data_IF_241820681894
#
_entry.id   IF_241820681894
#
_cell.length_a   1.000
_cell.length_b   1.000
_cell.length_c   1.000
_cell.angle_alpha   90.00
_cell.angle_beta   90.00
_cell.angle_gamma   90.00
#
_symmetry.space_group_name_H-M   'P 1'
#
loop_
_entity.id
_entity.type
_entity.pdbx_description
1 polymer ?
#
# COMPACT_ATOMS: atom_id res chain seq x y z
N UNK A 1 40.55 26.94 -39.21
CA UNK A 1 40.39 25.71 -40.43
C UNK A 1 40.84 24.53 -39.33
N UNK A 2 40.58 23.29 -40.01
CA UNK A 2 38.88 22.70 -39.86
C UNK A 2 38.61 21.14 -39.21
N UNK A 3 37.58 20.93 -39.40
CA UNK A 3 36.90 19.74 -39.62
C UNK A 3 37.34 18.23 -39.18
N UNK A 4 36.77 17.47 -38.75
CA UNK A 4 36.73 16.38 -39.37
C UNK A 4 34.79 15.59 -38.69
N UNK A 5 33.89 15.64 -39.14
CA UNK A 5 32.57 15.18 -39.30
C UNK A 5 32.91 13.74 -39.66
N UNK A 6 31.76 12.60 -39.14
CA UNK A 6 31.72 11.24 -39.24
C UNK A 6 30.32 11.29 -39.62
N UNK A 7 29.65 11.19 -41.22
CA UNK A 7 28.69 10.59 -41.60
C UNK A 7 28.32 9.17 -41.10
N UNK A 8 27.14 8.74 -40.69
CA UNK A 8 25.97 7.44 -41.46
C UNK A 8 26.45 6.24 -41.90
N UNK A 9 25.78 5.58 -41.58
CA UNK A 9 25.29 4.39 -42.65
C UNK A 9 24.38 3.58 -41.27
N UNK A 10 22.46 3.92 -41.64
CA UNK A 10 22.03 3.14 -43.30
C UNK A 10 21.83 1.87 -43.19
N UNK A 11 20.49 1.35 -42.76
CA UNK A 11 19.61 -0.09 -43.33
C UNK A 11 18.73 -0.29 -42.76
N UNK A 12 17.12 0.08 -42.81
CA UNK A 12 16.75 -0.29 -43.78
C UNK A 12 16.16 -2.21 -44.23
N UNK A 13 14.56 -1.82 -44.14
CA UNK A 13 13.68 -3.20 -44.18
C UNK A 13 13.08 -4.19 -42.91
N UNK A 14 11.95 -4.15 -43.04
CA UNK A 14 10.52 -3.83 -43.78
C UNK A 14 9.24 -4.14 -43.35
N UNK A 15 8.59 -3.92 -43.56
CA UNK A 15 7.10 -4.23 -43.50
C UNK A 15 6.37 -4.81 -44.89
N UNK A 16 5.36 -5.53 -44.45
CA UNK A 16 4.43 -5.26 -44.77
C UNK A 16 2.75 -5.31 -44.22
N UNK A 17 1.68 -4.60 -44.37
CA UNK A 17 0.17 -4.85 -44.51
C UNK A 17 -0.20 -5.99 -45.52
N UNK A 18 -1.80 -6.17 -44.87
CA UNK A 18 -2.81 -6.37 -45.27
C UNK A 18 -3.33 -8.00 -44.94
N UNK A 19 -4.48 -8.01 -44.71
CA UNK A 19 -6.06 -7.31 -44.90
C UNK A 19 -7.27 -8.48 -44.57
N UNK A 20 -8.44 -7.80 -44.22
CA UNK A 20 -9.25 -8.54 -43.61
C UNK A 20 -10.26 -9.61 -44.78
N UNK A 21 -11.34 -10.00 -44.32
CA UNK A 21 -12.57 -10.45 -45.17
C UNK A 21 -12.44 -12.14 -45.62
N UNK A 22 -13.58 -12.64 -46.01
CA UNK A 22 -14.71 -12.87 -45.82
C UNK A 22 -15.48 -13.84 -45.39
N UNK A 23 -16.42 -13.92 -45.10
CA UNK A 23 -17.56 -14.72 -44.98
C UNK A 23 -17.80 -15.92 -45.95
N UNK A 24 -18.52 -17.36 -45.33
CA UNK A 24 -19.49 -17.97 -45.54
C UNK A 24 -20.98 -18.35 -44.84
N UNK A 25 -21.72 -17.87 -45.81
CA UNK A 25 -22.87 -18.45 -45.34
C UNK A 25 -23.27 -20.12 -44.84
N UNK A 26 -23.75 -20.50 -44.35
CA UNK A 26 -24.80 -21.71 -44.39
C UNK A 26 -26.36 -21.77 -43.79
N UNK A 27 -27.21 -21.25 -44.80
CA UNK A 27 -28.13 -21.72 -43.92
C UNK A 27 -28.57 -23.32 -43.73
N UNK A 28 -29.79 -23.38 -42.89
CA UNK A 28 -30.61 -24.67 -42.97
C UNK A 28 -31.60 -24.60 -42.58
N UNK A 29 -33.17 -24.69 -42.65
CA UNK A 29 -33.99 -24.53 -42.49
C UNK A 29 -34.66 -25.78 -41.96
N UNK A 30 -35.37 -25.56 -40.40
CA UNK A 30 -35.98 -26.61 -39.94
C UNK A 30 -37.70 -26.11 -39.56
N UNK A 31 -38.44 -25.81 -39.66
CA UNK A 31 -39.94 -26.21 -38.99
C UNK A 31 -39.51 -26.50 -37.57
N UNK A 32 -40.08 -26.00 -36.42
CA UNK A 32 -40.33 -26.19 -35.17
C UNK A 32 -41.38 -25.64 -34.64
N UNK A 33 -42.10 -26.76 -34.41
CA UNK A 33 -43.30 -26.48 -33.42
C UNK A 33 -43.49 -25.37 -32.34
N UNK A 34 -44.83 -24.18 -32.16
CA UNK A 34 -44.17 -23.67 -30.70
C UNK A 34 -45.43 -24.47 -29.74
N UNK A 35 -44.22 -25.09 -28.59
CA UNK A 35 -44.85 -25.30 -27.52
C UNK A 35 -44.24 -23.77 -26.66
N UNK A 36 -45.71 -23.53 -25.63
CA UNK A 36 -45.40 -22.61 -24.46
C UNK A 36 -44.21 -22.93 -23.38
N UNK A 37 -43.40 -21.91 -23.08
CA UNK A 37 -42.45 -22.09 -21.81
C UNK A 37 -43.15 -22.13 -20.78
N UNK A 38 -42.81 -23.48 -20.46
CA UNK A 38 -43.57 -23.46 -19.05
C UNK A 38 -42.62 -23.00 -17.97
N UNK A 39 -42.98 -21.73 -17.04
CA UNK A 39 -42.27 -21.39 -15.94
C UNK A 39 -41.53 -21.49 -15.26
N UNK A 40 -39.87 -21.53 -15.14
CA UNK A 40 -39.51 -22.61 -14.26
C UNK A 40 -39.56 -21.70 -12.88
N UNK A 41 -39.79 -22.19 -11.54
CA UNK A 41 -39.60 -21.60 -10.36
C UNK A 41 -37.90 -21.23 -10.13
N UNK A 42 -37.94 -19.86 -9.63
CA UNK A 42 -36.76 -19.61 -9.47
C UNK A 42 -35.42 -20.91 -8.64
N UNK A 43 -34.74 -21.33 -9.16
CA UNK A 43 -33.94 -21.88 -8.37
C UNK A 43 -33.16 -20.99 -6.80
N UNK A 44 -33.12 -21.31 -5.65
CA UNK A 44 -32.78 -20.70 -4.69
C UNK A 44 -31.24 -20.81 -4.89
N UNK A 45 -30.68 -20.05 -5.35
CA UNK A 45 -28.84 -19.89 -5.04
C UNK A 45 -28.41 -20.40 -3.78
N UNK A 46 -27.37 -21.57 -3.44
CA UNK A 46 -27.23 -22.05 -2.60
C UNK A 46 -26.37 -20.50 -1.98
N UNK A 47 -26.35 -20.36 -0.27
CA UNK A 47 -26.18 -19.85 0.28
C UNK A 47 -24.34 -20.21 0.41
N UNK A 48 -23.86 -18.89 0.48
CA UNK A 48 -22.53 -18.91 0.51
C UNK A 48 -22.02 -18.70 1.73
N UNK A 49 -21.41 -20.23 1.89
CA UNK A 49 -20.38 -20.89 3.05
C UNK A 49 -19.73 -19.41 3.90
N UNK A 50 -20.22 -18.70 4.57
CA UNK A 50 -19.23 -17.55 5.39
C UNK A 50 -18.47 -18.12 6.48
N UNK A 51 -17.51 -18.54 6.42
CA UNK A 51 -16.91 -18.90 8.05
C UNK A 51 -15.36 -18.44 7.55
N UNK A 52 -14.40 -18.49 8.86
CA UNK A 52 -13.39 -18.31 8.16
C UNK A 52 -12.38 -19.77 7.72
N UNK A 53 -11.79 -19.86 6.89
CA UNK A 53 -11.43 -21.15 6.55
C UNK A 53 -9.65 -21.03 7.22
N UNK A 54 -9.51 -21.66 7.61
CA UNK A 54 -8.71 -22.46 9.06
C UNK A 54 -7.25 -22.47 8.24
N UNK A 55 -7.21 -22.62 6.96
CA UNK A 55 -5.75 -23.14 6.26
C UNK A 55 -5.12 -21.86 5.47
N UNK A 56 -5.88 -20.28 5.70
CA UNK A 56 -5.25 -19.01 5.13
C UNK A 56 -5.40 -17.82 6.07
N UNK A 57 -3.92 -17.89 6.64
CA UNK A 57 -3.43 -17.32 7.94
C UNK A 57 -3.12 -15.62 7.26
N UNK A 58 -3.60 -15.20 6.62
CA UNK A 58 -2.98 -13.87 5.96
C UNK A 58 -4.77 -12.83 6.00
N UNK A 59 -5.48 -13.68 7.02
CA UNK A 59 -7.31 -12.70 6.79
C UNK A 59 -7.37 -12.08 7.98
N UNK A 60 -6.66 -10.82 7.96
CA UNK A 60 -6.85 -9.88 9.10
C UNK A 60 -7.77 -8.61 8.48
N UNK A 61 -8.59 -8.92 7.74
CA UNK A 61 -9.44 -8.40 7.20
C UNK A 61 -11.31 -8.43 7.28
N UNK A 62 -11.57 -8.33 8.66
CA UNK A 62 -13.24 -8.37 8.86
C UNK A 62 -14.10 -7.27 8.75
N UNK A 63 -14.75 -7.19 7.74
CA UNK A 63 -15.76 -6.14 7.49
C UNK A 63 -16.80 -6.18 8.43
N UNK A 64 -17.12 -5.45 8.84
CA UNK A 64 -18.93 -5.37 9.77
C UNK A 64 -19.55 -5.20 8.78
N UNK A 65 -20.92 -6.17 9.68
CA UNK A 65 -21.73 -6.71 8.77
C UNK A 65 -23.26 -6.11 8.82
N UNK A 66 -23.01 -5.24 9.71
CA UNK A 66 -24.60 -4.73 10.41
C UNK A 66 -24.20 -2.74 10.06
N UNK A 67 -25.53 -2.31 9.29
CA UNK A 67 -26.06 -0.79 8.92
C UNK A 67 -26.71 -0.18 10.24
N UNK A 68 -26.41 -0.16 11.19
CA UNK A 68 -26.69 0.68 12.06
C UNK A 68 -25.41 1.69 12.79
N UNK A 69 -24.65 2.06 11.86
CA UNK A 69 -23.76 2.82 12.11
C UNK A 69 -23.85 4.57 11.56
N UNK A 70 -24.95 5.02 12.09
CA UNK A 70 -25.12 6.57 12.30
C UNK A 70 -24.40 6.99 14.15
N UNK A 71 -23.52 5.86 14.83
CA UNK A 71 -22.69 6.24 16.01
C UNK A 71 -21.49 5.77 14.99
N UNK A 72 -20.49 6.78 14.45
CA UNK A 72 -20.17 8.05 14.85
C UNK A 72 -19.72 8.88 14.12
N UNK A 73 -19.66 9.50 12.55
CA UNK A 73 -19.10 10.53 12.12
C UNK A 73 -18.00 11.67 13.33
N UNK A 74 -18.35 11.65 14.32
CA UNK A 74 -18.05 12.89 15.18
C UNK A 74 -17.21 11.86 16.09
N UNK A 75 -17.28 10.55 15.86
CA UNK A 75 -15.94 9.67 16.84
C UNK A 75 -15.00 9.32 15.75
N UNK A 76 -15.53 8.99 14.70
CA UNK A 76 -14.24 9.08 13.11
C UNK A 76 -14.07 10.33 13.12
N UNK A 77 -14.08 11.58 13.19
CA UNK A 77 -13.65 12.72 13.43
C UNK A 77 -12.80 12.98 14.44
N UNK A 78 -13.16 13.10 15.89
CA UNK A 78 -12.17 13.16 16.85
C UNK A 78 -11.03 12.24 17.00
N UNK A 79 -11.20 10.72 16.46
CA UNK A 79 -10.02 9.91 16.27
C UNK A 79 -9.09 10.43 14.93
N UNK A 80 -9.57 11.02 14.12
CA UNK A 80 -8.94 11.70 13.22
C UNK A 80 -7.94 12.84 13.57
N UNK A 81 -8.79 13.88 14.24
CA UNK A 81 -7.93 14.62 14.96
C UNK A 81 -6.60 14.48 16.10
N UNK A 82 -7.00 13.57 16.74
CA UNK A 82 -6.39 12.97 18.06
C UNK A 82 -4.94 12.17 17.24
N UNK A 83 -5.49 11.40 16.03
CA UNK A 83 -4.20 11.21 15.45
C UNK A 83 -3.36 12.07 14.38
N UNK A 84 -3.74 12.97 14.23
CA UNK A 84 -2.90 14.27 13.70
C UNK A 84 -2.42 14.96 14.35
N UNK A 85 -3.01 15.25 15.94
CA UNK A 85 -2.49 15.89 16.79
C UNK A 85 -0.83 15.31 17.15
N UNK A 86 -1.06 13.85 17.42
CA UNK A 86 -0.06 13.53 17.95
C UNK A 86 0.96 13.08 16.39
N UNK A 87 1.04 12.71 15.71
CA UNK A 87 1.41 13.24 14.54
C UNK A 87 2.23 14.59 14.01
N UNK A 88 1.41 15.72 14.75
CA UNK A 88 2.07 16.82 15.10
C UNK A 88 3.44 16.76 16.31
N UNK A 89 2.39 16.60 17.30
CA UNK A 89 3.21 16.25 18.36
C UNK A 89 5.04 15.93 18.16
N UNK A 90 4.39 14.56 17.19
CA UNK A 90 5.85 13.91 17.48
C UNK A 90 6.53 14.44 15.70
N UNK A 91 6.09 15.46 15.36
CA UNK A 91 7.12 16.37 13.73
C UNK A 91 6.55 15.73 12.63
N UNK A 92 5.80 14.45 13.07
CA UNK A 92 5.70 13.63 11.28
C UNK A 92 5.23 14.49 10.34
N UNK A 93 4.36 15.63 11.00
CA UNK A 93 4.03 16.63 10.13
C UNK A 93 4.68 17.60 10.60
N UNK A 94 5.43 18.02 9.86
CA UNK A 94 5.39 18.13 8.31
C UNK A 94 7.22 17.14 7.81
N UNK A 95 7.30 16.64 8.74
CA UNK A 95 8.88 15.80 8.62
C UNK A 95 8.63 14.93 6.72
N UNK A 96 7.55 13.92 7.35
CA UNK A 96 7.44 12.94 6.46
C UNK A 96 5.91 13.21 5.96
N UNK A 97 5.01 14.02 6.20
CA UNK A 97 3.92 14.55 5.77
C UNK A 97 3.46 15.76 5.98
N UNK A 98 2.45 16.02 4.60
CA UNK A 98 2.42 17.82 4.44
C UNK A 98 1.37 18.19 5.46
N UNK A 99 1.76 19.38 5.72
CA UNK A 99 0.95 19.96 7.06
C UNK A 99 -0.72 20.23 6.59
N UNK A 100 -1.20 19.35 5.11
CA UNK A 100 -2.24 19.58 5.29
C UNK A 100 -2.93 17.96 5.16
N UNK A 101 -2.20 17.19 5.60
CA UNK A 101 -2.32 15.87 5.91
C UNK A 101 -3.60 15.65 7.05
N UNK A 102 -4.38 14.83 6.53
CA UNK A 102 -5.78 14.68 7.55
C UNK A 102 -5.87 13.45 7.19
N UNK A 103 -5.86 12.35 8.49
CA UNK A 103 -5.95 10.74 8.31
C UNK A 103 -7.45 11.05 7.98
N UNK A 104 -7.77 9.27 7.23
CA UNK A 104 -8.97 9.04 7.08
C UNK A 104 -9.49 7.79 7.63
N UNK A 105 -8.82 6.84 8.49
CA UNK A 105 -8.60 6.09 9.24
C UNK A 105 -7.58 6.12 10.22
N UNK A 106 -7.61 5.05 10.90
CA UNK A 106 -6.57 4.66 11.64
C UNK A 106 -5.50 3.43 11.38
N UNK A 107 -4.66 3.15 11.80
CA UNK A 107 -3.88 2.28 11.77
C UNK A 107 -3.31 1.20 12.93
N UNK A 108 -3.81 -0.54 13.38
CA UNK A 108 -3.01 -1.20 14.30
C UNK A 108 -2.05 -1.51 13.61
N UNK A 109 -0.61 -1.84 14.33
CA UNK A 109 0.55 -2.09 14.02
C UNK A 109 0.57 -3.41 15.25
N UNK A 110 0.94 -4.74 13.96
CA UNK A 110 1.44 -5.36 15.08
C UNK A 110 2.96 -6.29 15.28
N UNK A 111 3.50 -6.16 16.18
CA UNK A 111 4.78 -7.07 16.38
C UNK A 111 5.19 -8.30 16.87
N UNK A 112 5.15 -9.38 16.31
CA UNK A 112 4.91 -10.19 17.37
C UNK A 112 3.48 -10.76 18.00
N UNK A 113 2.61 -10.40 16.88
CA UNK A 113 1.06 -10.84 17.15
C UNK A 113 0.45 -10.12 18.34
N UNK A 114 1.55 -9.32 18.68
CA UNK A 114 0.76 -8.13 19.95
C UNK A 114 0.95 -6.63 19.06
N UNK A 115 -0.51 -5.85 19.17
CA UNK A 115 -0.71 -4.35 18.65
C UNK A 115 0.22 -3.35 19.79
N UNK A 116 0.94 -2.49 18.84
CA UNK A 116 1.29 -1.26 19.88
C UNK A 116 0.84 0.04 19.79
N UNK A 117 0.88 1.02 20.60
CA UNK A 117 0.40 2.43 20.89
C UNK A 117 1.61 2.88 19.94
N UNK A 118 0.74 3.94 19.33
CA UNK A 118 1.66 5.33 18.34
C UNK A 118 2.27 5.64 19.09
N UNK A 119 3.73 5.74 18.72
CA UNK A 119 4.83 6.39 19.23
C UNK A 119 5.35 5.43 20.00
N UNK A 120 4.88 4.30 20.31
CA UNK A 120 5.53 3.41 21.72
C UNK A 120 7.20 3.14 21.59
N UNK A 121 8.11 3.14 22.15
CA UNK A 121 9.21 3.34 22.24
C UNK A 121 9.45 1.08 22.33
N UNK A 122 10.05 0.88 21.05
CA UNK A 122 10.16 -1.18 21.22
C UNK A 122 12.15 -1.26 21.11
N UNK A 123 12.53 -2.39 21.36
CA UNK A 123 14.00 -2.75 21.18
C UNK A 123 14.10 -3.09 19.37
N UNK A 124 15.37 -3.36 19.14
CA UNK A 124 15.55 -3.20 17.94
C UNK A 124 15.28 -5.69 17.45
N UNK A 125 14.98 -5.78 19.01
CA UNK A 125 14.50 -7.50 18.54
C UNK A 125 13.22 -7.56 18.49
N UNK A 126 12.43 -6.91 19.10
CA UNK A 126 11.00 -6.52 18.85
C UNK A 126 10.36 -6.10 17.44
N UNK A 127 11.58 -5.45 16.59
CA UNK A 127 11.17 -5.12 15.33
C UNK A 127 11.81 -5.71 14.64
N UNK A 128 12.38 -6.91 14.56
CA UNK A 128 13.08 -7.62 13.49
C UNK A 128 12.60 -8.25 12.77
N UNK A 129 11.21 -9.05 13.20
CA UNK A 129 10.39 -9.66 12.20
C UNK A 129 9.33 -8.37 11.48
N UNK A 130 8.65 -8.32 10.18
CA UNK A 130 7.73 -7.84 9.47
C UNK A 130 6.37 -7.76 10.00
N UNK A 131 6.20 -6.29 10.40
CA UNK A 131 5.05 -6.01 11.09
C UNK A 131 4.07 -6.60 10.48
N UNK A 132 2.76 -6.74 11.08
CA UNK A 132 1.18 -6.60 10.59
C UNK A 132 0.86 -5.46 10.67
N UNK A 133 0.44 -4.96 9.11
CA UNK A 133 -0.48 -3.67 9.41
C UNK A 133 -1.75 -3.70 9.26
N UNK A 134 -2.27 -3.08 9.66
CA UNK A 134 -4.12 -3.79 10.23
C UNK A 134 -4.72 -2.51 10.27
N UNK A 135 -5.93 -2.04 8.78
CA UNK A 135 -6.36 -1.04 9.15
C UNK A 135 -7.84 -1.38 7.99
N UNK A 136 -9.19 -0.77 8.03
CA UNK A 136 -10.17 -0.58 7.79
C UNK A 136 -10.24 -0.57 6.24
N UNK A 137 -9.55 -0.78 5.09
CA UNK A 137 -10.00 -0.43 4.07
C UNK A 137 -10.72 -0.62 3.35
N UNK A 138 -11.39 0.35 2.43
CA UNK A 138 -12.85 0.25 1.84
C UNK A 138 -12.98 -0.39 0.87
N UNK A 139 -13.67 -1.15 0.71
CA UNK A 139 -13.91 -2.64 -0.53
C UNK A 139 -13.55 -1.82 -1.57
N UNK A 140 -12.71 -2.27 -2.43
CA UNK A 140 -12.22 -2.42 -3.86
C UNK A 140 -11.61 -1.24 -4.02
N UNK A 141 -11.04 -0.30 -3.10
CA UNK A 141 -9.67 0.49 -3.33
C UNK A 141 -8.29 -0.44 -2.73
N UNK A 142 -7.82 -0.08 -3.60
CA UNK A 142 -5.74 -0.18 -3.51
C UNK A 142 -4.91 0.78 -2.82
N UNK A 143 -4.27 -0.01 -2.09
CA UNK A 143 -3.40 0.92 -1.15
C UNK A 143 -2.09 0.60 -1.51
N UNK A 144 -0.94 1.46 -0.88
CA UNK A 144 0.41 1.31 -0.55
C UNK A 144 0.71 1.40 0.67
N UNK A 145 1.82 0.67 1.17
CA UNK A 145 2.57 0.51 2.21
C UNK A 145 3.63 1.14 2.22
N UNK A 146 4.30 1.90 3.14
CA UNK A 146 5.61 2.51 3.34
C UNK A 146 5.87 2.52 4.64
N UNK A 147 7.23 2.06 5.10
CA UNK A 147 8.27 2.49 6.26
C UNK A 147 8.98 3.01 6.08
N UNK A 148 9.10 4.01 7.13
CA UNK A 148 10.19 4.92 6.33
C UNK A 148 10.80 5.49 7.75
N UNK A 149 12.59 6.20 7.91
CA UNK A 149 13.09 6.46 8.84
C UNK A 149 13.55 8.01 8.95
N UNK A 150 12.63 8.88 8.83
CA UNK A 150 12.89 10.39 8.87
C UNK A 150 14.41 10.89 9.55
N UNK A 151 14.67 9.97 10.74
CA UNK A 151 15.65 10.12 11.61
C UNK A 151 17.26 9.33 10.98
N UNK A 152 16.78 9.25 9.42
CA UNK A 152 18.33 8.47 9.15
C UNK A 152 19.31 9.45 8.73
N UNK A 153 20.88 9.36 9.04
CA UNK A 153 21.65 8.57 9.68
C UNK A 153 21.25 8.39 11.45
N UNK A 154 21.01 9.97 11.63
CA UNK A 154 20.68 10.34 13.32
C UNK A 154 19.52 10.81 13.08
N UNK A 155 18.94 10.66 14.23
CA UNK A 155 17.93 11.71 15.04
C UNK A 155 18.63 13.38 15.12
N UNK A 156 19.98 14.07 15.04
CA UNK A 156 20.09 14.97 14.81
C UNK A 156 21.14 15.31 13.54
N UNK A 157 21.50 14.54 12.78
CA UNK A 157 21.90 15.10 11.68
C UNK A 157 21.20 13.99 10.48
N UNK A 158 19.97 14.47 9.58
CA UNK A 158 18.99 13.80 8.32
C UNK A 158 19.96 13.82 7.27
N UNK A 159 20.92 13.65 7.07
CA UNK A 159 21.96 13.76 5.75
C UNK A 159 21.05 12.78 4.89
N UNK A 160 20.54 11.37 5.39
CA UNK A 160 19.97 10.24 4.50
C UNK A 160 18.47 10.03 4.56
N UNK A 161 17.56 11.24 5.51
CA UNK A 161 16.35 11.10 5.20
C UNK A 161 15.41 11.56 4.29
N UNK A 162 14.55 10.59 3.88
CA UNK A 162 14.38 9.64 4.85
C UNK A 162 15.26 7.83 4.34
N UNK A 163 14.93 7.03 5.03
CA UNK A 163 15.34 5.56 4.67
C UNK A 163 14.49 5.16 4.88
N UNK A 164 14.29 4.22 3.45
CA UNK A 164 13.28 3.49 3.33
C UNK A 164 13.46 1.75 3.93
N UNK A 165 12.71 1.64 4.79
CA UNK A 165 12.82 0.46 5.59
C UNK A 165 11.89 -0.78 4.96
N UNK A 166 10.53 -0.24 4.41
CA UNK A 166 9.76 -1.05 3.48
C UNK A 166 8.75 -0.51 2.49
N UNK A 167 8.60 -1.21 1.51
CA UNK A 167 7.61 -1.08 0.53
C UNK A 167 7.10 -1.83 -0.31
N UNK A 168 5.52 -1.57 0.05
CA UNK A 168 4.45 -2.65 -0.46
C UNK A 168 3.36 -1.44 -1.55
N UNK A 169 3.09 -1.99 -2.96
CA UNK A 169 1.91 -1.47 -3.34
C UNK A 169 0.86 -2.66 -3.67
N UNK A 170 -0.15 -1.98 -4.64
CA UNK A 170 -1.06 -2.98 -4.80
C UNK A 170 -2.22 -4.02 -4.05
N UNK A 171 -1.76 -3.43 -2.61
CA UNK A 171 -2.69 -3.70 -1.54
C UNK A 171 -4.24 -3.67 -1.80
N UNK A 172 -4.63 -4.84 -2.45
CA UNK A 172 -6.23 -4.93 -2.41
C UNK A 172 -7.07 -5.85 -1.21
N UNK A 173 -8.50 -5.87 -2.00
CA UNK A 173 -9.37 -6.79 -0.63
C UNK A 173 -8.58 -8.47 -1.58
N UNK A 174 -8.09 -8.74 -2.24
CA UNK A 174 -7.16 -10.05 -2.09
C UNK A 174 -6.28 -10.28 -1.42
N UNK A 175 -5.77 -9.27 -0.69
CA UNK A 175 -4.64 -9.57 0.12
C UNK A 175 -3.05 -9.63 -0.83
N UNK A 176 -3.31 -9.38 -2.14
CA UNK A 176 -1.72 -10.00 -2.87
C UNK A 176 -1.00 -8.99 -3.26
N UNK A 177 -0.87 -8.47 -2.35
CA UNK A 177 0.18 -6.49 -2.52
C UNK A 177 1.53 -7.42 -3.03
N UNK A 178 2.02 -6.33 -3.88
CA UNK A 178 3.47 -6.36 -4.41
C UNK A 178 4.68 -6.02 -3.94
N UNK A 179 5.38 -6.88 -3.08
CA UNK A 179 6.16 -6.07 -2.34
C UNK A 179 7.84 -5.60 -3.12
N UNK A 180 7.91 -4.19 -3.48
CA UNK A 180 8.87 -3.37 -3.94
C UNK A 180 9.71 -3.43 -3.04
N UNK A 181 9.95 -3.37 -1.84
CA UNK A 181 10.83 -3.32 -1.03
C UNK A 181 10.99 -4.31 0.25
N UNK A 182 11.79 -5.25 0.05
CA UNK A 182 11.49 -5.78 1.65
C UNK A 182 11.90 -5.37 2.78
N UNK A 183 10.71 -5.47 3.55
CA UNK A 183 11.12 -4.99 5.38
C UNK A 183 12.55 -5.64 5.65
N UNK A 184 13.19 -4.22 6.19
CA UNK A 184 14.57 -3.87 6.98
C UNK A 184 13.95 -3.50 8.17
N UNK A 185 14.35 -4.63 9.55
CA UNK A 185 13.73 -4.15 10.66
C UNK A 185 15.18 -2.62 10.95
N UNK A 186 14.08 -2.06 12.31
CA UNK A 186 15.18 -1.00 12.69
C UNK A 186 16.57 -0.88 13.34
N UNK A 187 17.19 -0.67 12.54
CA UNK A 187 19.19 -0.63 13.25
C UNK A 187 19.57 0.84 13.34
N UNK A 188 19.07 1.48 14.34
CA UNK A 188 19.42 3.09 14.43
C UNK A 188 20.98 2.34 15.21
N UNK A 189 21.93 3.68 15.02
CA UNK A 189 23.42 3.27 15.31
C UNK A 189 23.38 3.89 17.07
N UNK A 190 24.36 3.36 17.12
CA UNK A 190 24.76 3.64 19.11
C UNK A 190 24.83 4.99 19.30
N UNK A 191 24.43 5.92 20.12
CA UNK A 191 24.40 6.99 20.39
C UNK A 191 23.67 7.73 19.17
N UNK A 192 22.75 7.42 18.26
CA UNK A 192 22.07 7.89 17.12
C UNK A 192 20.99 8.51 17.54
N UNK A 193 20.62 8.64 18.84
CA UNK A 193 18.99 8.76 19.40
C UNK A 193 18.44 7.82 19.13
N UNK A 194 16.77 8.64 19.39
CA UNK A 194 15.61 7.91 19.54
C UNK A 194 14.94 8.02 17.76
N UNK A 195 15.09 7.11 16.80
CA UNK A 195 14.62 7.01 15.24
C UNK A 195 12.87 7.09 15.68
N UNK A 196 11.96 7.60 14.79
CA UNK A 196 10.79 7.52 14.11
C UNK A 196 10.10 6.63 13.01
N UNK A 197 9.84 5.23 13.10
CA UNK A 197 9.48 4.76 12.08
C UNK A 197 8.20 4.74 11.69
N UNK A 198 8.09 5.98 10.62
CA UNK A 198 6.56 6.14 10.38
C UNK A 198 6.03 5.11 9.24
N UNK A 199 4.92 4.89 9.40
CA UNK A 199 3.79 3.95 8.59
C UNK A 199 3.31 4.95 8.00
N UNK A 200 3.47 4.71 6.42
CA UNK A 200 2.32 5.83 5.40
C UNK A 200 1.79 4.85 4.53
N UNK A 201 -0.04 4.77 4.37
CA UNK A 201 -0.37 4.66 4.24
C UNK A 201 -1.19 5.27 2.68
N UNK A 202 -0.99 4.93 1.58
CA UNK A 202 -1.38 5.50 0.32
C UNK A 202 -2.58 5.02 -0.46
N UNK A 203 -3.83 5.86 -0.84
CA UNK A 203 -4.41 5.52 -1.51
C UNK A 203 -3.84 5.10 -2.58
N UNK A 204 -3.83 4.27 -3.77
CA UNK A 204 -4.15 4.02 -5.17
C UNK A 204 -5.25 4.77 -5.92
N UNK A 205 -5.10 5.41 -7.03
CA UNK A 205 -6.33 5.14 -8.04
C UNK A 205 -6.58 4.04 -8.50
N UNK A 206 -5.52 3.23 -9.42
CA UNK A 206 -5.84 2.16 -10.14
C UNK A 206 -4.12 0.92 -9.53
N UNK A 207 -4.13 0.34 -10.22
CA UNK A 207 -2.96 -0.95 -9.79
C UNK A 207 -1.72 0.04 -10.63
N UNK A 208 -0.68 -0.35 -10.01
CA UNK A 208 0.68 0.22 -10.22
C UNK A 208 1.56 -0.62 -10.37
N UNK A 209 2.32 -0.64 -11.66
CA UNK A 209 3.89 -0.91 -12.13
C UNK A 209 4.78 0.22 -11.70
N UNK A 210 4.93 -0.06 -10.62
CA UNK A 210 6.04 1.34 -10.23
C UNK A 210 7.08 0.83 -9.99
N UNK A 211 8.47 1.35 -10.46
CA UNK A 211 10.22 1.25 -10.07
C UNK A 211 10.26 2.43 -8.84
N UNK A 212 11.00 1.59 -8.32
CA UNK A 212 11.23 1.79 -6.78
C UNK A 212 12.57 2.33 -7.01
N UNK A 213 13.77 3.61 -6.55
CA UNK A 213 14.62 3.68 -6.54
C UNK A 213 15.75 2.39 -5.73
N UNK A 214 17.18 1.85 -6.35
CA UNK A 214 17.54 1.17 -6.12
C UNK A 214 17.91 1.30 -4.78
N UNK A 215 18.72 2.70 -4.21
CA UNK A 215 18.88 3.26 -2.91
C UNK A 215 17.92 2.91 -2.21
N UNK A 216 18.23 3.42 -0.72
CA UNK A 216 16.97 3.22 0.43
C UNK A 216 16.71 4.28 0.90
N UNK A 217 17.90 5.13 0.86
CA UNK A 217 18.11 6.55 1.43
C UNK A 217 17.64 7.54 0.68
N UNK A 218 17.38 8.55 1.41
CA UNK A 218 16.47 9.62 0.91
C UNK A 218 15.27 9.39 -0.07
N UNK A 219 14.29 9.05 0.16
CA UNK A 219 13.07 8.34 -0.05
C UNK A 219 12.09 9.07 0.42
N UNK A 220 11.40 9.97 0.18
CA UNK A 220 9.79 10.23 0.20
C UNK A 220 8.97 9.92 -0.32
N UNK A 221 7.86 9.05 0.83
CA UNK A 221 7.04 8.32 0.18
C UNK A 221 5.81 8.98 -0.27
N UNK A 222 5.72 10.52 0.47
CA UNK A 222 4.54 10.81 -0.22
C UNK A 222 4.84 11.68 -1.99
N UNK A 223 6.17 12.14 -2.13
CA UNK A 223 6.49 12.56 -3.49
C UNK A 223 6.58 11.64 -4.40
N UNK A 224 7.02 10.67 -3.41
CA UNK A 224 7.04 9.25 -4.66
C UNK A 224 5.55 8.84 -4.79
N UNK A 225 4.56 8.43 -4.53
CA UNK A 225 3.21 8.04 -4.26
C UNK A 225 2.73 9.46 -5.32
N UNK A 226 2.69 10.54 -4.75
CA UNK A 226 2.20 11.92 -5.87
C UNK A 226 2.90 12.02 -7.13
N UNK A 227 3.77 11.11 -7.71
CA UNK A 227 4.46 10.49 -8.96
C UNK A 227 3.57 9.71 -9.64
N UNK A 228 2.92 8.79 -8.57
CA UNK A 228 2.14 7.48 -9.23
C UNK A 228 1.04 7.73 -8.80
N UNK A 229 0.33 9.20 -8.65
CA UNK A 229 -1.02 9.46 -8.89
C UNK A 229 -1.88 9.30 -7.59
N UNK A 230 -0.93 8.64 -6.42
CA UNK A 230 -1.24 8.20 -5.06
C UNK A 230 -1.27 9.48 -3.93
N UNK A 231 -2.57 9.43 -3.12
CA UNK A 231 -2.73 10.27 -1.86
C UNK A 231 -1.93 9.65 -0.40
N UNK A 232 -1.85 9.95 0.45
CA UNK A 232 -0.89 9.71 1.62
C UNK A 232 -2.78 9.81 2.40
N UNK A 233 -3.73 8.80 3.28
CA UNK A 233 -4.93 8.62 3.68
C UNK A 233 -4.64 8.44 5.18
N UNK A 234 -3.35 7.09 5.89
CA UNK A 234 -3.56 7.26 6.83
C UNK A 234 -2.04 7.09 7.09
N UNK A 235 -1.90 7.34 8.70
CA UNK A 235 -0.09 7.41 8.95
C UNK A 235 -0.43 6.86 10.66
N UNK A 236 0.74 5.90 11.00
CA UNK A 236 1.03 5.92 12.41
C UNK A 236 2.44 5.58 12.67
N UNK A 237 3.10 5.34 13.66
CA UNK A 237 4.25 5.48 14.01
C UNK A 237 5.04 4.45 15.34
N UNK A 238 6.44 4.45 15.19
CA UNK A 238 6.70 3.59 16.06
C UNK A 238 8.16 4.35 16.85
N UNK A 239 8.69 4.16 17.63
CA UNK A 239 10.24 4.60 18.25
C UNK A 239 11.42 3.78 18.34
N UNK A 240 12.06 3.30 18.31
CA UNK A 240 13.41 2.57 18.33
C UNK A 240 14.50 3.52 18.49
N UNK A 241 15.73 2.69 19.69
CA UNK A 241 16.70 3.40 20.17
C UNK A 241 17.53 2.67 20.36
N UNK A 242 18.86 2.30 19.53
CA UNK A 242 19.83 1.53 20.61
C UNK A 242 20.68 1.98 21.62
N UNK A 243 20.22 1.19 22.62
CA UNK A 243 20.39 1.18 24.32
C UNK A 243 22.29 0.77 24.03
N UNK A 244 22.83 0.93 24.95
CA UNK A 244 24.15 0.62 25.86
C UNK A 244 23.99 -0.43 26.45
N UNK A 245 24.39 -2.09 25.24
CA UNK A 245 24.63 -2.95 26.44
C UNK A 245 26.14 -3.09 27.25
N UNK A 246 25.18 -3.22 28.29
CA UNK A 246 25.99 -3.09 29.82
C UNK A 246 26.48 -4.45 29.73
N UNK A 247 27.56 -5.02 29.58
CA UNK A 247 28.06 -6.30 29.75
C UNK A 247 28.55 -6.49 31.31
#
# INVERSE_FOLDING_TARGET
>A
MPVEDYDQEAEHKHHPHYNNNEYSDNSHSSTHVYAEPEYAEPQKQPALHIGPDPNNPLAPYLLPTDHSAYTSLSKAQAVSEDIRAELKDAHIIPDVLPSSFTPKFDITIRFNGEAIDMGQLLTINETKAEPIIEFDAPYGQIFTIAIVDPDAPSSTRHGYRSYRHFLMTNLGADNAGEKLTAYRGPQPSFGSGIHRYVVVVLKQQDYVEADVPHLRVRFDPVKWGAKHHMTPVAASYFTVKRNRIIE
#
